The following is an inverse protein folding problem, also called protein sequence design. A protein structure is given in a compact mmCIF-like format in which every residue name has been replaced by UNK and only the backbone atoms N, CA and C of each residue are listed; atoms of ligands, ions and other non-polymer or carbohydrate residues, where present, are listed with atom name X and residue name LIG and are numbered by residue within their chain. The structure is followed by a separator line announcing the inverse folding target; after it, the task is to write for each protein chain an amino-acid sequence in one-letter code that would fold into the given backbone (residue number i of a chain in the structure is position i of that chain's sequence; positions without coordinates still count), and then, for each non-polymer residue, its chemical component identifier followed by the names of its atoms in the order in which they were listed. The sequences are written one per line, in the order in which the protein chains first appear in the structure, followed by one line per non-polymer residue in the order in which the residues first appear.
data_IF_706202690482
#
_entry.id   IF_706202690482
#
_cell.length_a   1.000
_cell.length_b   1.000
_cell.length_c   1.000
_cell.angle_alpha   90.00
_cell.angle_beta   90.00
_cell.angle_gamma   90.00
#
_symmetry.space_group_name_H-M   'P 1'
#
loop_
_entity.id
_entity.type
_entity.pdbx_description
1 polymer ?
#
# COMPACT_ATOMS: atom_id res chain seq x y z
N UNK A 1 2.97 -16.89 -2.09
CA UNK A 1 2.98 -16.63 -0.76
C UNK A 1 1.98 -18.19 -0.61
N UNK A 2 2.60 -19.00 0.46
CA UNK A 2 2.18 -20.43 0.62
C UNK A 2 1.71 -20.43 1.92
N UNK A 3 1.76 -19.30 2.80
CA UNK A 3 1.07 -19.57 3.90
C UNK A 3 0.43 -18.22 4.37
N UNK A 4 -1.05 -17.88 4.31
CA UNK A 4 -2.04 -16.80 4.61
C UNK A 4 -1.96 -16.60 6.19
N UNK A 5 -1.18 -17.37 7.14
CA UNK A 5 -1.27 -16.15 8.33
C UNK A 5 -1.32 -14.86 8.57
N UNK A 6 -2.98 -14.65 9.31
CA UNK A 6 -2.40 -13.18 9.41
C UNK A 6 -1.31 -12.53 10.10
N UNK A 7 -0.48 -13.05 10.71
CA UNK A 7 0.77 -12.21 11.40
C UNK A 7 1.63 -12.02 9.78
N UNK A 8 1.51 -13.16 8.65
CA UNK A 8 2.40 -13.12 7.72
C UNK A 8 1.95 -12.01 6.16
N UNK A 9 0.79 -12.02 6.35
CA UNK A 9 0.23 -10.53 5.70
C UNK A 9 0.15 -9.65 6.18
N UNK A 10 0.24 -9.55 7.46
CA UNK A 10 0.48 -8.00 7.94
C UNK A 10 2.20 -7.80 8.03
N UNK A 11 2.85 -8.87 7.97
CA UNK A 11 3.92 -8.11 7.49
C UNK A 11 4.32 -7.69 5.87
N UNK A 12 3.62 -8.93 5.44
CA UNK A 12 3.91 -8.18 4.11
C UNK A 12 3.07 -6.48 3.69
N UNK A 13 2.23 -6.59 4.68
CA UNK A 13 2.13 -5.26 4.52
C UNK A 13 2.99 -4.12 4.55
N UNK A 14 3.40 -4.32 5.98
CA UNK A 14 4.33 -3.51 6.05
C UNK A 14 5.47 -3.14 5.53
N UNK A 15 6.22 -4.28 5.19
CA UNK A 15 7.43 -4.55 4.04
C UNK A 15 6.78 -3.55 2.57
N UNK A 16 5.76 -3.96 2.29
CA UNK A 16 5.51 -3.33 0.91
C UNK A 16 5.17 -1.87 0.97
N UNK A 17 4.53 -1.11 2.02
CA UNK A 17 4.93 -0.23 2.72
C UNK A 17 6.10 0.75 2.76
N UNK A 18 7.16 -0.13 3.56
CA UNK A 18 8.01 0.65 3.69
C UNK A 18 9.05 0.49 2.31
N UNK A 19 8.82 -0.42 1.87
CA UNK A 19 9.12 -0.30 -0.41
C UNK A 19 9.15 1.11 -0.40
N UNK A 20 7.63 1.54 -0.17
CA UNK A 20 7.11 2.19 -1.54
C UNK A 20 7.91 3.59 -0.75
N UNK A 21 7.78 3.70 0.75
CA UNK A 21 8.55 5.24 1.20
C UNK A 21 10.04 5.41 1.22
N UNK A 22 10.84 4.12 0.72
CA UNK A 22 11.55 3.96 0.25
C UNK A 22 12.53 4.61 -1.12
N UNK A 23 11.10 3.89 -1.64
CA UNK A 23 11.40 4.35 -3.13
C UNK A 23 11.38 5.94 -3.78
N UNK A 24 10.38 6.24 -2.66
CA UNK A 24 10.12 7.79 -3.04
C UNK A 24 10.75 8.88 -2.26
N UNK A 25 11.64 8.47 -1.35
CA UNK A 25 12.62 9.04 -0.08
C UNK A 25 13.49 10.35 -0.76
N UNK A 26 13.00 11.06 -0.41
CA UNK A 26 14.05 12.52 -0.99
C UNK A 26 13.23 12.88 -2.46
N UNK A 27 12.04 12.20 -2.86
CA UNK A 27 11.82 12.71 -4.07
C UNK A 27 10.76 13.42 -3.94
N UNK A 28 10.92 14.38 -5.29
CA UNK A 28 9.83 15.81 -4.99
C UNK A 28 8.36 14.94 -6.05
N UNK A 29 6.96 14.86 -6.22
CA UNK A 29 6.12 14.78 -6.86
C UNK A 29 6.95 14.35 -8.63
N UNK A 30 7.22 15.54 -9.01
CA UNK A 30 7.75 15.68 -10.56
C UNK A 30 9.10 14.65 -10.53
N UNK A 31 9.79 14.67 -9.64
CA UNK A 31 11.19 13.39 -10.08
C UNK A 31 10.57 11.91 -9.88
N UNK A 32 9.45 11.41 -8.94
CA UNK A 32 8.67 10.71 -8.80
C UNK A 32 8.23 10.08 -10.62
N UNK A 33 7.45 11.22 -10.61
CA UNK A 33 6.24 10.82 -11.85
C UNK A 33 7.28 10.85 -13.19
N UNK A 34 8.44 11.41 -12.82
CA UNK A 34 9.90 11.15 -14.42
C UNK A 34 10.15 9.92 -14.46
N UNK A 35 10.08 9.02 -13.66
CA UNK A 35 10.91 7.68 -13.12
C UNK A 35 9.64 6.76 -13.17
N UNK A 36 9.91 6.25 -14.30
CA UNK A 36 8.63 4.75 -14.69
C UNK A 36 9.05 3.82 -13.93
N UNK A 37 10.28 3.38 -13.60
CA UNK A 37 10.89 2.08 -13.26
C UNK A 37 10.55 2.44 -11.38
N UNK A 38 10.36 3.40 -10.97
CA UNK A 38 9.86 3.58 -9.55
C UNK A 38 8.94 3.97 -9.58
N UNK A 39 8.09 4.28 -10.58
CA UNK A 39 6.62 4.02 -10.35
C UNK A 39 6.44 2.87 -10.45
N UNK A 40 6.81 2.25 -11.26
CA UNK A 40 5.91 0.45 -11.19
C UNK A 40 6.26 -0.36 -10.29
N UNK A 41 7.47 0.52 -9.30
CA UNK A 41 8.05 -0.69 -8.65
C UNK A 41 6.80 -0.07 -6.99
N UNK A 42 6.55 1.25 -7.39
CA UNK A 42 5.52 1.68 -6.47
C UNK A 42 3.91 1.15 -6.48
N UNK A 43 3.65 1.26 -7.57
CA UNK A 43 2.63 0.66 -7.75
C UNK A 43 2.56 -1.45 -7.49
N UNK A 44 3.57 -1.51 -7.78
CA UNK A 44 3.59 -2.95 -7.76
C UNK A 44 3.37 -3.09 -5.79
N UNK A 45 3.72 -2.39 -5.53
CA UNK A 45 3.94 -3.10 -4.11
C UNK A 45 2.44 -2.21 -3.31
N UNK A 46 2.20 -1.40 -3.80
CA UNK A 46 0.84 -1.08 -3.99
C UNK A 46 -0.55 -2.34 -4.17
N UNK A 47 -0.33 -2.85 -5.07
CA UNK A 47 -1.11 -4.24 -5.37
C UNK A 47 -0.88 -5.31 -4.46
N UNK A 48 0.43 -5.67 -3.62
CA UNK A 48 0.56 -6.45 -2.86
C UNK A 48 0.07 -5.94 -1.72
N UNK A 49 -0.19 -4.99 -1.18
CA UNK A 49 -0.75 -4.84 0.14
C UNK A 49 -2.24 -4.66 -0.15
N UNK A 50 -3.09 -4.24 -1.17
CA UNK A 50 -4.07 -4.75 -1.33
C UNK A 50 -4.51 -6.17 -1.56
N UNK A 51 -3.59 -7.01 -1.77
CA UNK A 51 -3.70 -8.30 -1.71
C UNK A 51 -4.19 -9.25 -0.99
N UNK A 52 -2.29 -8.95 0.41
CA UNK A 52 -2.07 -9.21 1.23
C UNK A 52 -4.00 -8.61 2.45
N UNK A 53 -4.32 -7.39 1.89
CA UNK A 53 -5.29 -6.81 3.08
C UNK A 53 -6.58 -7.91 2.91
N UNK A 54 -6.55 -7.93 1.53
CA UNK A 54 -7.86 -8.47 0.79
C UNK A 54 -8.02 -10.31 1.68
N UNK A 55 -6.92 -10.67 1.78
CA UNK A 55 -6.51 -12.12 2.26
C UNK A 55 -6.82 -12.52 3.93
N UNK A 56 -6.87 -11.19 5.10
CA UNK A 56 -7.05 -11.17 5.79
C UNK A 56 -8.30 -11.55 6.40
N UNK A 57 -8.35 -12.07 7.18
CA UNK A 57 -9.81 -12.52 7.96
C UNK A 57 -11.17 -11.26 8.58
N UNK A 58 -11.95 -11.08 7.97
CA UNK A 58 -12.59 -10.23 8.92
C UNK A 58 -12.81 -10.03 10.03
N UNK A 59 -12.47 -11.12 10.70
CA UNK A 59 -12.83 -10.32 12.35
C UNK A 59 -11.34 -10.69 12.43
N UNK A 60 -9.77 -10.82 12.07
CA UNK A 60 -8.77 -10.00 12.46
C UNK A 60 -9.20 -8.55 11.96
N UNK A 61 -9.30 -7.94 10.79
CA UNK A 61 -9.51 -7.16 10.76
C UNK A 61 -9.74 -5.68 11.72
N UNK A 62 -11.34 -6.98 12.19
CA UNK A 62 -12.11 -5.83 13.37
C UNK A 62 -11.06 -5.64 14.61
N UNK A 63 -10.15 -5.78 14.91
CA UNK A 63 -9.37 -6.17 16.05
C UNK A 63 -8.41 -4.77 15.68
N UNK A 64 -8.27 -4.71 14.48
CA UNK A 64 -7.21 -3.82 14.25
C UNK A 64 -7.75 -2.37 13.81
N UNK A 65 -8.28 -1.34 14.86
CA UNK A 65 -9.13 -0.19 15.03
C UNK A 65 -8.43 0.84 14.28
N UNK A 66 -8.53 1.62 13.51
CA UNK A 66 -7.54 2.82 13.23
C UNK A 66 -7.21 2.62 11.63
N UNK A 67 -7.41 1.37 11.31
CA UNK A 67 -7.37 1.37 9.68
C UNK A 67 -8.31 1.13 8.62
N UNK A 68 -8.53 2.30 7.72
CA UNK A 68 -9.77 2.11 6.63
C UNK A 68 -9.06 0.59 5.79
N UNK A 69 -9.49 -0.45 6.19
CA UNK A 69 -9.14 -1.48 5.07
C UNK A 69 -9.84 -1.60 3.73
N UNK A 70 -10.85 -0.64 3.70
CA UNK A 70 -12.09 -0.77 2.89
C UNK A 70 -10.87 0.49 2.05
N UNK A 71 -10.96 1.55 2.17
CA UNK A 71 -9.60 2.51 1.35
C UNK A 71 -8.46 1.69 0.99
N UNK A 72 -7.87 0.45 1.63
CA UNK A 72 -6.87 0.03 1.05
C UNK A 72 -7.06 -0.97 -0.02
N UNK A 73 -8.72 -1.64 -0.40
CA UNK A 73 -9.19 -2.22 -1.14
C UNK A 73 -9.35 -1.48 -2.22
N UNK A 74 -9.83 -0.37 -2.13
CA UNK A 74 -9.74 0.79 -3.25
C UNK A 74 -8.67 1.24 -3.90
N UNK A 75 -8.22 1.31 -3.05
CA UNK A 75 -6.38 1.27 -3.67
C UNK A 75 -6.20 0.65 -5.09
N UNK A 76 -6.32 -0.99 -4.35
CA UNK A 76 -5.90 -1.78 -5.09
C UNK A 76 -6.79 -1.79 -6.69
N UNK A 77 -7.86 -1.45 -6.07
CA UNK A 77 -9.03 -1.35 -7.46
C UNK A 77 -8.81 0.04 -8.59
N UNK A 78 -8.65 0.93 -8.24
CA UNK A 78 -7.72 2.17 -8.52
C UNK A 78 -6.88 1.67 -9.65
N UNK A 79 -5.76 1.19 -9.01
CA UNK A 79 -4.50 0.84 -9.70
C UNK A 79 -4.82 -0.42 -11.06
N UNK A 80 -5.74 -1.40 -10.33
CA UNK A 80 -5.81 -2.46 -11.45
C UNK A 80 -6.89 -1.92 -12.38
N UNK A 81 -7.93 -1.17 -12.48
CA UNK A 81 -8.76 -0.42 -13.00
C UNK A 81 -8.44 0.80 -14.31
N UNK A 82 -7.53 1.67 -13.72
CA UNK A 82 -6.74 2.69 -14.25
C UNK A 82 -5.07 2.74 -14.89
N UNK A 83 -5.29 1.57 -14.76
CA UNK A 83 -3.68 1.11 -15.73
C UNK A 83 -3.06 2.12 -16.63
N UNK A 84 -4.48 2.55 -17.28
CA UNK A 84 -3.94 2.86 -18.34
C UNK A 84 -3.89 4.68 -18.21
N UNK A 85 -4.74 4.94 -17.21
CA UNK A 85 -4.84 6.50 -16.93
C UNK A 85 -4.67 6.28 -15.48
N UNK A 86 -3.65 5.87 -14.75
CA UNK A 86 -3.22 6.14 -13.72
C UNK A 86 -3.07 7.61 -13.22
N UNK A 87 -3.44 8.24 -12.16
CA UNK A 87 -3.71 9.38 -11.16
C UNK A 87 -2.22 9.08 -10.43
N UNK A 88 -0.93 9.56 -11.08
CA UNK A 88 0.34 9.41 -9.87
C UNK A 88 0.04 10.59 -9.02
N UNK A 89 -0.65 11.70 -9.33
CA UNK A 89 -0.92 12.33 -8.23
C UNK A 89 -1.75 11.55 -7.01
N UNK A 90 -2.88 11.37 -7.41
CA UNK A 90 -3.47 10.23 -5.79
C UNK A 90 -2.51 9.57 -6.02
N UNK A 91 -1.35 8.18 -6.20
CA UNK A 91 -0.95 7.60 -6.00
C UNK A 91 -0.06 8.70 -4.70
N UNK A 92 0.92 9.35 -5.17
CA UNK A 92 1.63 10.15 -3.96
C UNK A 92 1.24 10.89 -2.90
N UNK A 93 -0.54 10.83 -3.20
CA UNK A 93 -0.99 11.48 -1.74
C UNK A 93 -1.06 10.82 -0.95
N UNK A 94 -1.70 9.04 -1.54
CA UNK A 94 -1.75 8.05 -0.28
C UNK A 94 -0.84 7.68 -0.29
N UNK A 95 1.13 7.75 -0.31
CA UNK A 95 1.94 7.57 0.26
C UNK A 95 2.49 8.53 1.17
N UNK A 96 1.97 9.76 1.16
CA UNK A 96 2.28 10.47 2.00
C UNK A 96 1.39 10.83 3.07
N UNK A 97 -0.10 10.58 2.63
CA UNK A 97 -0.97 10.79 4.35
C UNK A 97 -1.52 9.74 4.81
N UNK A 98 -1.12 8.51 4.31
CA UNK A 98 -1.86 7.01 4.28
C UNK A 98 -0.99 6.18 5.49
N UNK A 99 -0.29 5.83 4.28
CA UNK A 99 1.16 4.58 4.35
C UNK A 99 2.00 5.04 5.87
N UNK A 100 2.15 6.09 6.14
CA UNK A 100 3.14 6.32 7.44
C UNK A 100 2.31 6.24 8.75
N UNK A 101 1.25 6.39 8.78
CA UNK A 101 0.16 6.07 9.66
C UNK A 101 -0.49 4.95 9.93
N UNK A 102 -0.27 3.91 8.79
CA UNK A 102 -0.90 2.72 8.55
C UNK A 102 0.59 1.77 8.95
N UNK A 103 1.64 2.46 8.69
CA UNK A 103 2.77 1.14 9.36
C UNK A 103 2.83 0.83 10.78
N UNK A 104 2.59 2.58 11.57
CA UNK A 104 2.69 2.81 12.78
C UNK A 104 1.32 1.89 13.66
N UNK A 105 0.36 2.10 12.75
CA UNK A 105 -0.60 1.34 13.56
C UNK A 105 -0.31 -0.28 13.10
N UNK A 106 -0.29 -0.88 12.40
CA UNK A 106 0.34 -2.19 11.96
C UNK A 106 1.53 -2.93 12.64
N UNK A 107 2.17 -1.93 13.09
CA UNK A 107 3.53 -2.17 13.88
C UNK A 107 3.56 -2.56 15.49
N UNK A 108 2.29 -1.95 15.26
CA UNK A 108 2.26 -2.11 17.54
C UNK A 108 1.02 -2.33 17.63
N UNK A 109 0.28 -2.82 16.85
CA UNK A 109 -1.09 -4.09 17.59
C UNK A 109 -0.86 -4.77 18.01
#
# INVERSE_FOLDING_TARGET
MSKCTPDLLIQDIIESAQKILEYTNGLTYDDFKSDSMRVDAVIRNFEIIGEAANRLPEEFKDKIPGIDWHKIRGFRNRVAHDYMGINYFIVWQIKEEFLPEMINILSNY
#
